data_IF_976440687375
#
_entry.id   IF_976440687375
#
_cell.length_a   1.000
_cell.length_b   1.000
_cell.length_c   1.000
_cell.angle_alpha   90.00
_cell.angle_beta   90.00
_cell.angle_gamma   90.00
#
_symmetry.space_group_name_H-M   'P 1'
#
loop_
_entity.id
_entity.type
_entity.pdbx_description
1 polymer ?
#
# COMPACT_ATOMS: atom_id res chain seq x y z
N UNK A 1 11.05 0.08 13.87
CA UNK A 1 10.40 -0.21 12.78
C UNK A 1 9.20 -0.82 13.84
N UNK A 2 7.86 -0.72 12.95
CA UNK A 2 6.50 -1.07 13.79
C UNK A 2 6.57 -2.67 13.70
N UNK A 3 6.66 -3.14 14.42
CA UNK A 3 6.24 -4.99 14.68
C UNK A 3 4.80 -5.17 14.27
N UNK A 4 4.88 -6.00 12.98
CA UNK A 4 3.73 -6.19 12.37
C UNK A 4 3.63 -8.12 12.51
N UNK A 5 2.43 -8.28 13.56
CA UNK A 5 2.45 -9.86 12.65
C UNK A 5 2.53 -10.45 11.70
N UNK A 6 2.82 -11.44 11.02
CA UNK A 6 2.43 -11.92 9.63
C UNK A 6 1.09 -11.55 9.67
N UNK A 7 0.18 -12.37 10.18
CA UNK A 7 -1.41 -11.82 9.57
C UNK A 7 -1.13 -10.41 9.34
N UNK A 8 -0.91 -9.21 10.29
CA UNK A 8 -1.12 -8.11 9.77
C UNK A 8 -0.48 -7.43 8.84
N UNK A 9 0.87 -8.05 8.05
CA UNK A 9 1.37 -7.99 6.98
C UNK A 9 1.09 -8.52 6.03
N UNK A 10 0.14 -9.40 5.94
CA UNK A 10 -1.12 -10.30 5.19
C UNK A 10 -2.27 -9.40 4.66
N UNK A 11 -2.73 -8.96 5.88
CA UNK A 11 -3.93 -7.85 5.75
C UNK A 11 -3.41 -6.44 4.86
N UNK A 12 -2.13 -6.06 5.59
CA UNK A 12 -2.00 -5.12 4.91
C UNK A 12 -1.86 -4.64 3.68
N UNK A 13 -1.15 -5.87 2.85
CA UNK A 13 -0.96 -6.41 1.73
C UNK A 13 -2.02 -6.83 0.56
N UNK A 14 -3.24 -6.95 1.16
CA UNK A 14 -4.24 -7.43 0.83
C UNK A 14 -4.97 -5.60 0.32
N UNK A 15 -5.00 -5.13 1.23
CA UNK A 15 -5.86 -3.51 1.76
C UNK A 15 -4.55 -2.83 0.40
N UNK A 16 -3.55 -2.83 0.60
CA UNK A 16 -2.46 -2.24 -0.36
C UNK A 16 -2.64 -2.56 -1.80
N UNK A 17 -3.06 -3.91 -2.24
CA UNK A 17 -3.17 -4.41 -3.24
C UNK A 17 -4.83 -3.89 -4.36
N UNK A 18 -5.99 -3.42 -3.02
CA UNK A 18 -7.34 -2.94 -3.36
C UNK A 18 -7.23 -1.58 -3.87
N UNK A 19 -7.88 -1.45 -4.70
CA UNK A 19 -8.32 -0.08 -5.28
C UNK A 19 -9.54 0.72 -4.55
N UNK A 20 -9.89 0.18 -3.96
CA UNK A 20 -11.21 0.64 -2.94
C UNK A 20 -10.33 1.42 -1.42
N UNK A 21 -8.99 0.94 -1.45
CA UNK A 21 -8.43 1.63 0.00
C UNK A 21 -7.38 2.22 -0.16
N UNK A 22 -7.43 3.54 0.66
CA UNK A 22 -6.47 4.72 0.57
C UNK A 22 -5.37 4.28 1.46
N UNK A 23 -4.09 4.58 1.19
CA UNK A 23 -2.73 4.29 2.25
C UNK A 23 -3.04 5.43 3.43
N UNK A 24 -4.45 6.32 3.54
CA UNK A 24 -4.84 6.81 5.06
C UNK A 24 -5.90 5.97 5.65
N UNK A 25 -6.69 5.03 4.75
CA UNK A 25 -7.07 3.93 5.50
C UNK A 25 -6.25 3.09 6.43
N UNK A 26 -5.50 2.95 5.54
CA UNK A 26 -4.14 1.89 5.99
C UNK A 26 -3.80 2.59 7.29
N UNK A 27 -2.70 3.82 7.35
CA UNK A 27 -2.31 4.53 8.35
C UNK A 27 -3.50 4.91 9.41
N UNK A 28 -4.63 4.65 9.65
CA UNK A 28 -5.61 5.11 10.25
C UNK A 28 -5.73 3.66 10.76
N UNK A 29 -5.70 2.31 10.63
CA UNK A 29 -5.56 1.40 11.11
C UNK A 29 -4.53 0.28 11.76
N UNK A 30 -3.10 0.88 11.02
CA UNK A 30 -2.01 0.02 11.53
C UNK A 30 -0.90 1.10 11.55
N UNK A 31 -1.35 2.38 11.30
CA UNK A 31 -0.60 3.40 11.55
C UNK A 31 0.66 3.93 10.72
N UNK A 32 0.28 3.39 9.74
CA UNK A 32 1.84 2.65 8.43
C UNK A 32 1.20 3.91 7.90
N UNK A 33 2.91 4.65 7.48
CA UNK A 33 2.33 5.77 6.53
C UNK A 33 2.92 5.22 5.13
N UNK A 34 2.36 5.72 3.99
CA UNK A 34 2.14 5.17 2.47
C UNK A 34 3.65 4.82 2.04
N UNK A 35 4.66 5.71 2.33
CA UNK A 35 6.49 5.32 2.26
C UNK A 35 6.45 4.03 2.98
N UNK A 36 6.27 3.38 4.12
CA UNK A 36 6.07 2.24 4.96
C UNK A 36 5.69 1.04 4.13
N UNK A 37 3.98 0.97 3.91
CA UNK A 37 3.50 0.21 2.67
C UNK A 37 3.73 -0.06 1.11
N UNK A 38 4.57 1.21 0.91
CA UNK A 38 5.42 0.85 -0.29
C UNK A 38 6.93 -0.03 -0.11
N UNK A 39 7.50 0.46 1.44
CA UNK A 39 8.64 -0.59 1.17
C UNK A 39 8.27 -2.30 1.82
N UNK A 40 7.15 -2.47 2.79
CA UNK A 40 6.57 -3.51 2.59
C UNK A 40 6.21 -4.25 1.14
N UNK A 41 5.36 -3.62 0.46
CA UNK A 41 5.03 -3.82 -0.84
C UNK A 41 6.31 -4.68 -1.13
N UNK A 42 7.39 -3.63 -1.40
CA UNK A 42 8.85 -4.35 -2.03
C UNK A 42 9.18 -5.50 -1.56
N UNK A 43 9.32 -5.61 -0.45
CA UNK A 43 9.70 -6.85 0.57
C UNK A 43 9.35 -7.81 0.25
N UNK A 44 8.15 -7.41 -0.19
CA UNK A 44 7.02 -8.90 -0.07
C UNK A 44 6.47 -9.66 -1.38
N UNK A 45 6.40 -8.51 -2.62
CA UNK A 45 5.64 -8.77 -3.67
C UNK A 45 7.27 -9.13 -4.49
N UNK A 46 7.10 -10.21 -6.01
CA UNK A 46 8.04 -10.14 -6.81
C UNK A 46 8.17 -8.97 -7.63
N UNK A 47 9.55 -8.77 -8.43
CA UNK A 47 9.85 -7.48 -8.75
C UNK A 47 8.74 -7.22 -9.81
N UNK A 48 8.53 -7.56 -10.91
CA UNK A 48 6.89 -7.30 -12.13
C UNK A 48 6.11 -6.99 -11.13
N UNK A 49 5.74 -8.07 -10.40
CA UNK A 49 4.23 -7.91 -9.48
C UNK A 49 4.54 -6.54 -8.78
N UNK A 50 5.37 -5.78 -7.85
CA UNK A 50 5.81 -5.12 -7.29
C UNK A 50 5.25 -3.68 -8.46
N UNK A 51 6.44 -3.77 -9.92
CA UNK A 51 6.39 -2.87 -10.74
C UNK A 51 4.94 -2.51 -11.54
N UNK A 52 4.24 -3.50 -11.63
CA UNK A 52 2.78 -3.47 -11.99
C UNK A 52 1.59 -2.56 -11.09
N UNK A 53 2.13 -2.99 -9.38
CA UNK A 53 1.20 -2.50 -8.45
C UNK A 53 1.47 -0.80 -8.54
N UNK A 54 3.15 -0.87 -8.41
CA UNK A 54 3.21 1.05 -8.64
C UNK A 54 2.91 1.53 -9.70
N UNK A 55 2.63 1.46 -11.11
CA UNK A 55 2.16 2.11 -12.28
C UNK A 55 0.46 1.97 -11.80
N UNK A 56 -0.09 1.00 -11.15
CA UNK A 56 -1.91 1.35 -10.96
C UNK A 56 -1.50 2.31 -9.54
N UNK A 57 -0.70 2.31 -8.32
CA UNK A 57 -0.62 3.32 -7.41
C UNK A 57 -0.52 5.13 -8.28
N UNK A 58 0.18 5.02 -9.06
CA UNK A 58 0.53 6.49 -9.70
C UNK A 58 -0.30 6.31 -10.51
N UNK A 59 -1.36 5.80 -11.45
CA UNK A 59 -2.28 5.85 -12.04
C UNK A 59 -3.60 6.58 -11.27
N UNK A 60 -3.74 5.46 -9.86
CA UNK A 60 -4.71 6.16 -9.40
C UNK A 60 -4.62 7.58 -7.73
N UNK A 61 -3.46 7.53 -8.28
CA UNK A 61 -2.87 8.84 -7.28
C UNK A 61 -3.19 10.04 -8.07
N UNK A 62 -2.92 10.06 -8.84
CA UNK A 62 -3.12 11.32 -10.23
C UNK A 62 -4.60 11.45 -10.16
N UNK A 63 -5.41 10.54 -9.87
CA UNK A 63 -6.71 10.85 -9.85
C UNK A 63 -7.81 11.39 -8.79
N UNK A 64 -6.76 11.27 -7.59
CA UNK A 64 -6.93 11.29 -6.24
C UNK A 64 -6.35 13.30 -6.67
N UNK A 65 -5.37 13.56 -7.15
CA UNK A 65 -5.23 15.15 -6.82
C UNK A 65 -5.74 16.03 -7.52
N UNK A 66 -7.12 15.24 -8.40
CA UNK A 66 -7.86 16.54 -9.11
C UNK A 66 -9.35 16.44 -8.64
N UNK A 67 -8.94 15.91 -7.07
CA UNK A 67 -10.61 16.39 -6.15
C UNK A 67 -9.73 17.27 -4.65
N UNK A 68 -9.39 18.17 -5.44
CA UNK A 68 -9.16 19.64 -4.22
C UNK A 68 -10.14 20.55 -4.66
#
# INVERSE_FOLDING_TARGET
>A
MKHLSPDQISDVIQMALSDHISFEHIQQQYGLREKEVKTLMRNNLRRGSYQAWRKRVRDFGSRRAFYK
#
